data_IF_704357020728
#
_entry.id   IF_704357020728
#
_cell.length_a   1.000
_cell.length_b   1.000
_cell.length_c   1.000
_cell.angle_alpha   90.00
_cell.angle_beta   90.00
_cell.angle_gamma   90.00
#
_symmetry.space_group_name_H-M   'P 1'
#
loop_
_entity.id
_entity.type
_entity.pdbx_description
1 polymer ?
#
# COMPACT_ATOMS: atom_id res chain seq x y z
N UNK A 1 5.83 -8.18 -15.61
CA UNK A 1 5.64 -8.52 -13.67
C UNK A 1 6.85 -8.33 -13.09
N UNK A 2 6.58 -7.37 -11.88
CA UNK A 2 7.14 -7.27 -10.96
C UNK A 2 7.10 -7.19 -9.35
N UNK A 3 8.17 -7.01 -7.92
CA UNK A 3 7.38 -6.99 -6.92
C UNK A 3 8.39 -6.10 -6.17
N UNK A 4 8.05 -5.11 -5.16
CA UNK A 4 8.68 -4.83 -4.00
C UNK A 4 8.54 -5.24 -3.29
N UNK A 5 8.79 -4.89 -1.80
CA UNK A 5 9.13 -4.81 -0.44
C UNK A 5 9.92 -3.86 -0.13
N UNK A 6 8.92 -3.28 1.10
CA UNK A 6 9.75 -1.81 1.57
C UNK A 6 8.92 -1.61 3.29
N UNK A 7 10.34 -1.02 4.42
CA UNK A 7 9.90 -0.54 5.38
C UNK A 7 10.05 0.51 5.35
N UNK A 8 9.13 1.81 6.46
CA UNK A 8 9.63 2.68 6.75
C UNK A 8 10.47 2.76 8.27
N UNK A 9 11.25 3.49 8.63
CA UNK A 9 12.29 3.30 9.57
C UNK A 9 12.18 4.63 10.24
N UNK A 10 12.22 5.92 9.40
CA UNK A 10 12.40 6.98 9.83
C UNK A 10 11.26 7.73 9.21
N UNK A 11 10.61 9.21 9.97
CA UNK A 11 9.57 9.78 9.32
C UNK A 11 10.18 10.79 8.10
N UNK A 12 10.43 11.39 7.49
CA UNK A 12 10.46 12.49 6.30
C UNK A 12 9.54 13.44 6.40
N UNK A 13 10.06 14.96 6.17
CA UNK A 13 9.02 16.11 5.86
C UNK A 13 8.92 16.66 4.83
N UNK A 14 7.72 17.86 4.35
CA UNK A 14 8.22 17.94 3.05
C UNK A 14 9.12 19.27 3.21
N UNK A 15 10.23 18.51 2.03
CA UNK A 15 11.64 19.82 1.80
C UNK A 15 12.91 19.02 2.02
N UNK A 16 12.40 17.72 2.89
CA UNK A 16 13.59 16.87 2.86
C UNK A 16 14.17 16.50 1.44
N UNK A 17 15.47 16.63 1.76
CA UNK A 17 15.77 15.89 0.02
C UNK A 17 16.82 14.64 0.68
N UNK A 18 16.33 13.58 -0.17
CA UNK A 18 15.99 12.08 -0.35
C UNK A 18 17.00 11.83 -1.45
N UNK A 19 18.12 10.71 -1.05
CA UNK A 19 19.07 9.97 -1.95
C UNK A 19 18.42 8.65 -2.12
N UNK A 20 17.55 7.87 -3.05
CA UNK A 20 17.57 6.70 -3.37
C UNK A 20 18.78 5.89 -4.07
N UNK A 21 19.80 4.61 -3.02
CA UNK A 21 20.54 4.11 -3.53
C UNK A 21 19.95 2.63 -4.04
N UNK A 22 19.89 2.16 -4.76
CA UNK A 22 19.97 0.37 -5.37
C UNK A 22 21.17 -0.04 -5.51
N UNK A 23 20.74 -1.15 -5.10
CA UNK A 23 22.36 -2.09 -5.07
C UNK A 23 21.84 -3.51 -5.62
N UNK A 24 22.63 -3.39 -6.65
CA UNK A 24 22.10 -5.35 -7.20
C UNK A 24 22.56 -6.24 -6.29
N UNK A 25 21.63 -7.51 -5.89
CA UNK A 25 21.67 -8.65 -5.29
C UNK A 25 21.96 -9.76 -5.85
N UNK A 26 22.45 -10.69 -5.34
CA UNK A 26 23.35 -12.11 -5.83
C UNK A 26 22.25 -12.93 -6.54
N UNK A 27 21.07 -12.53 -5.88
CA UNK A 27 19.37 -12.91 -6.92
C UNK A 27 19.57 -12.27 -8.11
N UNK A 28 19.14 -13.16 -9.06
CA UNK A 28 19.05 -12.35 -10.55
C UNK A 28 17.90 -11.86 -10.35
N UNK A 29 18.00 -10.25 -11.02
CA UNK A 29 16.85 -9.21 -11.13
C UNK A 29 16.65 -8.96 -10.00
N UNK A 30 17.45 -8.51 -8.82
CA UNK A 30 16.79 -8.20 -7.79
C UNK A 30 17.70 -7.17 -7.24
N UNK A 31 16.99 -6.31 -6.21
CA UNK A 31 17.78 -4.83 -6.11
C UNK A 31 17.39 -5.14 -4.77
N UNK A 32 18.52 -4.48 -3.39
CA UNK A 32 18.40 -3.25 -2.60
C UNK A 32 18.05 -2.28 -2.93
N UNK A 33 16.97 -1.55 -1.97
CA UNK A 33 17.39 -0.41 -2.00
C UNK A 33 16.85 0.78 -0.74
N UNK A 34 17.43 1.54 -0.70
CA UNK A 34 17.59 2.38 0.52
C UNK A 34 17.37 4.08 -0.14
N UNK A 35 16.57 4.68 0.66
CA UNK A 35 16.05 5.72 0.80
C UNK A 35 16.72 6.45 2.24
N UNK A 36 17.64 7.66 2.08
CA UNK A 36 18.03 8.45 2.76
C UNK A 36 17.75 10.00 3.00
N UNK A 37 18.07 10.25 3.97
CA UNK A 37 17.75 11.80 3.99
C UNK A 37 19.29 12.22 4.35
N UNK A 38 19.32 13.77 4.27
CA UNK A 38 20.52 14.55 4.03
C UNK A 38 21.53 14.52 5.17
N UNK A 39 21.26 13.99 6.21
CA UNK A 39 21.98 13.50 7.69
C UNK A 39 21.86 12.32 7.37
N UNK A 40 22.54 11.58 6.38
CA UNK A 40 22.66 9.81 5.84
C UNK A 40 22.04 9.11 7.37
N UNK A 41 20.59 9.60 7.63
CA UNK A 41 19.47 8.88 8.25
C UNK A 41 18.94 8.02 6.96
N UNK A 42 18.61 7.23 7.31
CA UNK A 42 18.17 5.55 6.47
C UNK A 42 16.24 5.84 6.89
N UNK A 43 15.85 6.45 5.86
CA UNK A 43 14.37 6.26 6.40
C UNK A 43 13.32 5.55 5.66
N UNK A 44 13.59 4.98 4.39
CA UNK A 44 13.18 3.54 3.91
C UNK A 44 14.74 2.62 3.50
N UNK A 45 14.01 1.05 3.82
CA UNK A 45 14.91 0.19 3.44
C UNK A 45 13.68 -0.94 2.48
N UNK A 46 14.31 -1.02 1.21
CA UNK A 46 13.64 -2.37 0.47
C UNK A 46 13.99 -3.21 -0.04
N UNK A 47 13.22 -4.01 -0.79
CA UNK A 47 14.06 -5.02 -2.37
C UNK A 47 13.06 -4.79 -3.33
N UNK A 48 13.37 -4.80 -4.31
CA UNK A 48 12.94 -4.80 -5.66
C UNK A 48 12.88 -5.73 -6.63
N UNK A 49 12.64 -6.34 -7.33
CA UNK A 49 12.82 -7.69 -8.58
C UNK A 49 11.80 -7.54 -9.32
N UNK A 50 12.33 -8.29 -10.75
CA UNK A 50 11.69 -8.81 -11.16
C UNK A 50 10.89 -10.09 -11.16
N UNK A 51 9.31 -10.69 -12.42
CA UNK A 51 9.24 -11.99 -11.87
C UNK A 51 8.31 -12.01 -10.20
N UNK A 52 7.78 -13.18 -10.11
CA UNK A 52 7.26 -13.68 -8.97
C UNK A 52 8.03 -13.37 -7.77
N UNK A 53 7.61 -12.73 -6.23
CA UNK A 53 8.33 -12.56 -5.44
C UNK A 53 8.34 -13.85 -4.43
N UNK A 54 9.41 -13.92 -3.74
CA UNK A 54 8.86 -15.57 -3.12
C UNK A 54 7.74 -15.84 -2.00
N UNK A 55 7.46 -14.43 -1.20
CA UNK A 55 6.41 -14.57 -0.23
C UNK A 55 5.33 -14.02 -0.96
N UNK A 56 5.18 -14.43 -2.31
CA UNK A 56 3.58 -14.02 -2.86
C UNK A 56 2.56 -15.51 -2.77
N UNK A 57 3.34 -16.88 -2.52
CA UNK A 57 2.60 -17.62 -1.53
C UNK A 57 2.23 -17.37 -0.27
N UNK A 58 2.29 -16.37 0.22
CA UNK A 58 2.06 -16.00 1.48
C UNK A 58 1.04 -15.70 1.50
N UNK A 59 0.00 -14.68 0.54
CA UNK A 59 -0.97 -13.94 0.07
C UNK A 59 -1.96 -14.51 0.14
N UNK A 60 -3.10 -14.05 1.13
CA UNK A 60 -4.74 -14.32 0.94
C UNK A 60 -5.10 -14.00 0.37
N UNK A 61 -5.65 -14.64 -0.81
CA UNK A 61 -6.44 -13.99 -1.61
C UNK A 61 -7.86 -13.66 -0.41
N UNK A 62 -9.00 -12.27 -0.59
CA UNK A 62 -10.00 -12.00 -0.44
C UNK A 62 -11.08 -12.56 -1.56
N UNK A 63 -12.15 -13.04 -0.75
CA UNK A 63 -13.19 -13.79 -1.48
C UNK A 63 -14.49 -12.62 -1.82
N UNK A 64 -14.17 -11.63 -1.09
CA UNK A 64 -15.66 -10.69 -1.45
C UNK A 64 -15.27 -9.69 -2.42
N UNK A 65 -15.44 -10.05 -3.68
CA UNK A 65 -14.71 -8.88 -4.85
C UNK A 65 -16.40 -8.10 -5.05
N UNK A 66 -17.54 -7.72 -3.85
CA UNK A 66 -18.71 -6.97 -4.69
C UNK A 66 -18.55 -5.77 -4.20
N UNK A 67 -18.37 -4.67 -5.14
CA UNK A 67 -17.95 -3.72 -4.21
C UNK A 67 -19.68 -2.68 -3.82
N UNK A 68 -18.84 -1.67 -2.49
CA UNK A 68 -19.75 -1.23 -1.96
C UNK A 68 -20.40 0.14 -2.12
N UNK A 69 -21.14 0.84 -2.07
CA UNK A 69 -21.70 2.10 -2.41
C UNK A 69 -20.39 3.00 -1.23
N UNK A 70 -19.82 4.08 -0.86
CA UNK A 70 -19.39 4.99 -0.66
C UNK A 70 -20.85 5.97 0.38
N UNK A 71 -20.82 5.90 1.65
CA UNK A 71 -21.73 6.52 1.82
C UNK A 71 -22.35 5.41 3.25
N UNK A 72 -22.11 4.85 3.60
CA UNK A 72 -22.12 3.83 4.89
C UNK A 72 -21.85 4.25 5.81
N UNK A 73 -22.41 4.36 7.11
CA UNK A 73 -21.57 5.24 8.41
C UNK A 73 -20.35 4.03 8.62
N UNK A 74 -19.05 4.48 8.60
CA UNK A 74 -18.02 3.85 8.83
C UNK A 74 -18.04 3.37 10.55
N UNK A 75 -17.64 2.49 10.70
CA UNK A 75 -16.75 2.08 12.43
C UNK A 75 -15.50 2.80 12.40
N UNK A 76 -15.51 2.78 13.83
CA UNK A 76 -13.64 3.10 13.88
C UNK A 76 -13.37 2.11 13.80
N UNK A 77 -11.64 2.06 13.11
CA UNK A 77 -10.83 0.97 13.56
C UNK A 77 -9.90 0.71 15.13
N UNK A 78 -10.53 -0.29 15.44
CA UNK A 78 -10.19 -0.90 16.85
C UNK A 78 -9.81 -2.22 16.61
N UNK A 79 -8.89 -2.78 17.77
CA UNK A 79 -8.37 -4.14 18.05
C UNK A 79 -9.28 -5.18 17.71
N UNK A 80 -10.54 -4.58 18.07
CA UNK A 80 -12.17 -5.35 18.37
C UNK A 80 -12.59 -5.40 17.61
N UNK A 81 -12.56 -4.04 16.12
CA UNK A 81 -13.12 -4.36 15.18
C UNK A 81 -12.02 -4.71 13.73
N UNK A 82 -10.92 -4.74 13.93
CA UNK A 82 -10.07 -5.47 13.10
C UNK A 82 -10.01 -6.75 12.69
N UNK A 83 -11.26 -7.88 12.85
CA UNK A 83 -11.82 -8.82 13.02
C UNK A 83 -10.30 -9.78 11.43
N UNK A 84 -9.51 -10.77 12.68
CA UNK A 84 -8.96 -11.59 11.76
C UNK A 84 -9.55 -12.45 10.78
N UNK A 85 -9.04 -12.39 9.81
CA UNK A 85 -9.48 -13.78 8.84
C UNK A 85 -11.08 -13.27 7.93
N UNK A 86 -11.37 -12.28 8.73
CA UNK A 86 -12.56 -11.22 7.92
C UNK A 86 -11.55 -10.69 6.31
N UNK A 87 -13.24 -10.51 5.72
CA UNK A 87 -13.03 -9.81 4.22
C UNK A 87 -13.47 -8.12 4.47
N UNK A 88 -12.54 -7.49 4.12
CA UNK A 88 -13.35 -6.05 4.24
C UNK A 88 -14.21 -5.48 2.30
N UNK A 89 -15.05 -4.86 2.93
CA UNK A 89 -15.92 -4.46 1.76
C UNK A 89 -15.23 -4.25 0.47
N UNK A 90 -14.94 -4.33 -0.42
CA UNK A 90 -14.42 -4.24 -1.96
C UNK A 90 -15.11 -2.76 -2.60
N UNK A 91 -13.87 -1.95 -2.78
CA UNK A 91 -14.28 -0.54 -3.48
C UNK A 91 -14.06 -1.24 -5.10
N UNK A 92 -14.68 0.16 -5.65
CA UNK A 92 -13.97 0.28 -7.10
C UNK A 92 -13.65 1.91 -7.28
N UNK A 93 -13.01 2.04 -9.10
CA UNK A 93 -12.74 2.95 -9.06
C UNK A 93 -12.60 2.83 -10.62
N UNK A 94 -12.22 4.25 -11.34
CA UNK A 94 -12.26 3.85 -12.59
C UNK A 94 -10.94 4.44 -13.12
N UNK A 95 -9.94 3.89 -13.62
CA UNK A 95 -8.97 4.53 -13.90
C UNK A 95 -8.93 5.52 -15.42
N UNK A 96 -9.31 6.68 -15.22
CA UNK A 96 -9.44 7.82 -16.54
C UNK A 96 -8.80 8.29 -16.45
N UNK A 97 -8.40 9.86 -17.66
CA UNK A 97 -6.81 10.20 -18.16
C UNK A 97 -6.86 11.21 -17.08
N UNK A 98 -7.94 11.56 -16.51
CA UNK A 98 -8.49 12.34 -15.30
C UNK A 98 -8.13 12.06 -14.16
N UNK A 99 -8.17 10.97 -13.82
CA UNK A 99 -7.74 10.21 -12.60
C UNK A 99 -5.81 10.03 -12.74
N UNK A 100 -5.24 10.02 -13.85
CA UNK A 100 -3.77 9.73 -14.34
C UNK A 100 -3.28 10.47 -14.09
N UNK A 101 -3.87 11.95 -14.65
CA UNK A 101 -3.30 13.59 -14.75
C UNK A 101 -3.36 13.66 -13.41
N UNK A 102 -4.25 13.69 -12.58
CA UNK A 102 -4.28 14.00 -11.06
C UNK A 102 -2.95 13.47 -10.01
N UNK A 103 -3.02 12.03 -10.61
CA UNK A 103 -2.00 11.19 -9.55
C UNK A 103 -0.51 11.62 -10.41
N UNK A 104 -0.37 12.10 -11.60
CA UNK A 104 1.01 11.78 -12.07
C UNK A 104 1.45 13.69 -11.54
N UNK A 105 0.57 14.50 -11.78
CA UNK A 105 0.70 15.67 -11.39
C UNK A 105 0.89 16.17 -9.81
N UNK A 106 0.01 15.49 -9.25
CA UNK A 106 -0.26 16.50 -7.39
C UNK A 106 0.80 15.19 -6.56
N UNK A 107 0.59 14.01 -6.63
CA UNK A 107 1.05 12.76 -6.23
C UNK A 107 2.35 12.47 -6.67
N UNK A 108 2.99 11.99 -8.17
CA UNK A 108 4.36 11.36 -8.81
C UNK A 108 5.02 12.43 -8.85
N UNK A 109 4.06 13.59 -9.68
CA UNK A 109 5.15 15.00 -10.33
C UNK A 109 6.26 13.94 -11.23
N UNK A 110 5.47 13.30 -12.07
CA UNK A 110 6.46 13.01 -13.35
C UNK A 110 5.65 12.96 -15.04
N UNK A 111 6.39 13.34 -16.20
CA UNK A 111 6.31 13.59 -16.79
C UNK A 111 6.73 12.19 -17.98
N UNK A 112 6.40 10.70 -17.34
CA UNK A 112 7.39 9.71 -18.13
C UNK A 112 5.82 9.32 -19.35
N UNK A 113 6.57 9.60 -20.06
CA UNK A 113 5.35 8.93 -21.20
C UNK A 113 4.21 7.92 -20.73
N UNK A 114 4.78 6.99 -20.21
CA UNK A 114 4.25 5.64 -19.96
C UNK A 114 3.05 6.02 -19.38
N UNK A 115 2.68 7.55 -18.05
CA UNK A 115 2.19 7.51 -17.43
C UNK A 115 1.27 8.79 -17.25
N UNK A 116 1.32 9.71 -18.51
CA UNK A 116 0.80 10.86 -19.30
C UNK A 116 0.23 10.90 -20.44
N UNK A 117 -0.55 12.15 -20.88
CA UNK A 117 -0.93 11.97 -22.10
C UNK A 117 -1.96 11.34 -21.76
N UNK A 118 -2.67 10.77 -23.28
CA UNK A 118 -4.30 10.17 -23.60
C UNK A 118 -4.50 8.72 -23.64
N UNK A 119 -3.21 7.81 -23.85
CA UNK A 119 -3.35 7.06 -22.92
C UNK A 119 -2.55 5.74 -21.92
N UNK A 120 -2.50 7.13 -21.24
CA UNK A 120 -1.75 6.44 -20.28
C UNK A 120 -1.85 5.02 -19.43
N UNK A 121 -1.10 4.68 -18.61
CA UNK A 121 -1.40 3.17 -17.57
C UNK A 121 -1.13 3.34 -16.03
N UNK A 122 -1.76 2.80 -15.33
CA UNK A 122 -1.24 3.48 -14.48
C UNK A 122 -0.59 3.03 -13.53
N UNK A 123 0.44 4.25 -13.02
CA UNK A 123 1.62 4.62 -12.06
C UNK A 123 1.68 3.41 -11.17
N UNK A 124 2.64 2.54 -11.18
CA UNK A 124 3.36 1.61 -9.75
C UNK A 124 2.65 1.94 -8.50
N UNK A 125 2.81 3.30 -8.05
CA UNK A 125 1.92 3.68 -6.55
C UNK A 125 0.86 3.88 -6.87
N UNK A 126 0.17 4.27 -7.65
CA UNK A 126 -1.43 4.32 -8.06
C UNK A 126 -1.86 3.03 -7.72
N UNK A 127 -1.04 1.80 -7.92
CA UNK A 127 -1.93 0.52 -7.73
C UNK A 127 -1.64 0.38 -6.12
N UNK A 128 -0.36 1.02 -5.43
CA UNK A 128 0.21 0.51 -4.16
C UNK A 128 -0.51 1.13 -3.33
N UNK A 129 -1.10 2.69 -3.91
CA UNK A 129 -2.08 3.33 -2.71
C UNK A 129 -3.20 3.15 -2.34
N UNK A 130 -3.79 1.79 -3.08
CA UNK A 130 -4.95 1.15 -2.49
C UNK A 130 -5.21 0.13 -1.66
N UNK A 131 -4.44 0.47 -1.10
CA UNK A 131 -4.35 -0.30 0.69
C UNK A 131 -4.68 0.41 1.84
N UNK A 132 -4.46 2.04 1.38
CA UNK A 132 -4.93 2.81 2.38
C UNK A 132 -6.39 3.44 2.04
N UNK A 133 -6.55 3.03 0.66
CA UNK A 133 -7.83 3.85 0.17
C UNK A 133 -9.18 2.56 0.47
N UNK A 134 -8.22 1.33 0.42
CA UNK A 134 -9.68 0.33 1.08
C UNK A 134 -9.58 0.45 2.48
N UNK A 135 -8.47 0.54 3.39
CA UNK A 135 -9.01 0.81 4.73
C UNK A 135 -9.65 1.73 5.24
N UNK A 136 -9.37 2.91 4.51
CA UNK A 136 -10.27 4.10 4.65
C UNK A 136 -11.97 4.50 4.02
N UNK A 137 -12.21 3.40 3.59
CA UNK A 137 -13.41 2.94 2.30
C UNK A 137 -13.88 2.04 3.56
N UNK A 138 -13.56 1.07 4.58
CA UNK A 138 -14.25 0.22 5.34
C UNK A 138 -14.27 1.08 7.14
N UNK A 139 -13.14 1.82 7.19
CA UNK A 139 -12.79 2.37 8.11
C UNK A 139 -13.30 3.29 8.75
N UNK A 140 -13.62 4.60 9.80
CA UNK A 140 -13.24 6.08 10.51
C UNK A 140 -12.03 5.63 10.77
N UNK A 141 -11.32 6.61 10.53
CA UNK A 141 -9.42 6.29 10.93
C UNK A 141 -8.69 8.16 10.95
N UNK A 142 -8.84 8.60 12.48
CA UNK A 142 -8.58 9.89 12.25
C UNK A 142 -7.07 10.23 11.81
N UNK A 143 -6.03 8.78 12.34
CA UNK A 143 -4.76 8.66 11.86
C UNK A 143 -3.98 7.66 11.84
N UNK A 144 -3.08 7.28 10.62
CA UNK A 144 -2.92 6.17 10.24
C UNK A 144 -1.07 6.68 10.05
N UNK A 145 -0.28 5.26 10.38
CA UNK A 145 1.24 5.28 9.78
C UNK A 145 1.43 4.36 9.26
N UNK A 146 1.76 3.98 7.87
CA UNK A 146 2.35 3.32 6.74
C UNK A 146 3.75 2.92 7.37
N UNK A 147 3.62 1.30 7.83
CA UNK A 147 5.06 0.81 8.44
C UNK A 147 5.62 -0.31 7.08
N UNK A 148 4.55 -1.13 6.56
CA UNK A 148 6.00 -1.76 5.82
C UNK A 148 4.79 -2.42 4.79
N UNK A 149 4.96 -2.40 3.37
CA UNK A 149 4.58 -2.86 2.35
C UNK A 149 5.22 -4.19 1.46
N UNK A 150 4.42 -5.34 0.82
CA UNK A 150 4.45 -6.04 -0.22
C UNK A 150 3.81 -5.96 -1.18
N UNK A 151 4.06 -5.64 -2.24
CA UNK A 151 3.61 -5.39 -3.60
C UNK A 151 4.20 -6.43 -4.50
N UNK A 152 3.40 -7.29 -5.27
CA UNK A 152 3.48 -7.73 -6.64
C UNK A 152 2.39 -7.49 -7.68
N UNK A 153 2.83 -6.78 -8.43
CA UNK A 153 2.71 -6.13 -10.24
C UNK A 153 2.53 -7.29 -10.80
N UNK A 154 1.21 -7.91 -11.08
CA UNK A 154 0.73 -8.70 -11.91
C UNK A 154 0.62 -7.98 -13.68
N UNK A 155 -0.06 -7.18 -13.78
CA UNK A 155 -0.79 -6.57 -15.20
C UNK A 155 -0.75 -5.18 -14.83
N UNK A 156 -0.40 -4.95 -15.88
CA UNK A 156 -0.85 -2.92 -16.43
C UNK A 156 -2.24 -2.35 -16.31
N UNK A 157 -2.32 -1.55 -15.82
CA UNK A 157 -3.65 -0.70 -15.73
C UNK A 157 -3.68 0.40 -16.55
N UNK A 158 -4.79 -0.22 -18.08
CA UNK A 158 -4.58 1.03 -18.63
C UNK A 158 -5.58 2.06 -19.03
N UNK A 159 -5.83 2.83 -19.15
CA UNK A 159 -6.75 3.85 -19.45
C UNK A 159 -8.06 3.19 -19.56
N UNK A 160 -9.00 3.74 -19.05
CA UNK A 160 -10.81 3.13 -19.22
C UNK A 160 -10.95 1.60 -18.73
N UNK A 161 -9.61 1.34 -17.48
CA UNK A 161 -10.04 -0.39 -16.60
C UNK A 161 -10.83 0.38 -15.78
N UNK A 162 -11.78 -0.32 -15.33
CA UNK A 162 -12.58 -0.11 -13.95
C UNK A 162 -11.87 -1.53 -12.84
N UNK A 163 -10.86 -0.59 -11.89
CA UNK A 163 -10.67 -1.78 -10.95
C UNK A 163 -11.19 -1.79 -9.50
N UNK A 164 -11.44 -2.92 -9.43
CA UNK A 164 -12.01 -3.22 -8.16
C UNK A 164 -11.06 -4.28 -6.59
N UNK A 165 -11.23 -3.17 -5.68
CA UNK A 165 -10.00 -3.79 -4.72
C UNK A 165 -11.07 -4.39 -3.45
N UNK A 166 -10.16 -5.39 -2.80
CA UNK A 166 -10.82 -6.02 -1.94
C UNK A 166 -9.60 -6.70 -1.28
N UNK A 167 -9.93 -6.59 0.30
CA UNK A 167 -8.88 -6.63 1.28
C UNK A 167 -9.70 -8.25 2.36
N UNK A 168 -8.50 -8.71 2.79
CA UNK A 168 -8.47 -9.95 3.89
C UNK A 168 -7.67 -9.49 4.85
N UNK A 169 -8.12 -9.76 6.27
CA UNK A 169 -7.10 -9.04 7.88
C UNK A 169 -6.56 -10.62 7.94
N UNK A 170 -5.16 -10.07 7.92
CA UNK A 170 -4.23 -11.09 8.20
C UNK A 170 -3.64 -11.18 9.39
N UNK A 171 -3.76 -10.02 10.34
CA UNK A 171 -3.49 -9.68 11.92
C UNK A 171 -3.78 -8.10 12.12
N UNK A 172 -4.13 -8.07 13.40
CA UNK A 172 -4.35 -7.42 14.11
C UNK A 172 -3.47 -7.32 15.54
N UNK A 173 -3.24 -6.71 16.14
CA UNK A 173 -1.98 -6.49 17.33
C UNK A 173 -2.20 -5.17 18.03
N UNK A 174 -1.35 -5.41 18.96
CA UNK A 174 -0.73 -4.34 19.74
C UNK A 174 0.66 -4.68 19.83
N UNK A 175 1.61 -3.83 20.17
CA UNK A 175 2.65 -3.37 20.26
C UNK A 175 3.63 -2.08 20.77
N UNK A 176 3.71 -2.19 21.67
CA UNK A 176 4.63 -0.86 22.52
C UNK A 176 3.43 0.21 22.50
N UNK A 177 2.15 -0.04 22.99
CA UNK A 177 0.97 0.44 23.36
C UNK A 177 0.59 1.11 21.72
N UNK A 178 0.94 0.98 20.49
CA UNK A 178 0.27 1.35 18.77
C UNK A 178 -0.29 -0.13 18.62
N UNK A 179 -1.34 0.34 18.15
CA UNK A 179 -2.42 -1.06 17.35
C UNK A 179 -1.93 -0.79 16.01
N UNK A 180 -1.68 -1.72 15.83
CA UNK A 180 -1.12 -2.60 14.33
C UNK A 180 -2.73 -3.03 13.42
N UNK A 181 -3.06 -3.36 12.53
CA UNK A 181 -3.09 -4.12 11.23
C UNK A 181 -2.48 -4.39 10.34
N UNK A 182 -2.59 -5.28 9.97
CA UNK A 182 -1.98 -5.99 8.45
C UNK A 182 -3.18 -6.66 7.61
N UNK A 183 -3.20 -6.58 6.28
CA UNK A 183 -4.34 -7.49 5.63
C UNK A 183 -3.29 -7.26 4.04
N UNK A 184 -4.14 -8.41 3.50
CA UNK A 184 -4.07 -8.39 2.18
C UNK A 184 -4.61 -7.81 1.17
N UNK A 185 -4.20 -6.91 -0.28
CA UNK A 185 -5.21 -6.76 -1.00
C UNK A 185 -5.19 -7.36 -2.44
N UNK A 186 -6.27 -7.72 -2.64
CA UNK A 186 -5.90 -7.78 -3.88
C UNK A 186 -7.00 -7.46 -5.04
N UNK A 187 -6.51 -6.78 -5.89
CA UNK A 187 -7.07 -5.74 -6.83
C UNK A 187 -6.83 -6.47 -8.33
N UNK A 188 -8.35 -6.69 -9.14
CA UNK A 188 -8.68 -6.89 -10.48
C UNK A 188 -9.51 -5.89 -11.02
N UNK A 189 -9.42 -6.20 -12.26
CA UNK A 189 -9.65 -5.80 -13.18
C UNK A 189 -11.45 -5.94 -13.42
N UNK A 190 -12.42 -5.51 -14.36
CA UNK A 190 -13.65 -5.87 -14.99
C UNK A 190 -13.92 -7.21 -15.13
N UNK A 191 -13.00 -7.43 -15.85
CA UNK A 191 -13.01 -9.29 -16.48
C UNK A 191 -12.34 -10.24 -15.55
N UNK A 192 -12.15 -9.67 -13.85
CA UNK A 192 -11.57 -10.61 -13.00
C UNK A 192 -10.24 -10.88 -13.37
N UNK A 193 -9.36 -10.33 -14.38
CA UNK A 193 -7.90 -10.68 -14.25
C UNK A 193 -7.05 -9.45 -13.11
N UNK A 194 -6.40 -10.65 -12.78
CA UNK A 194 -5.94 -9.92 -11.40
C UNK A 194 -4.21 -9.06 -11.80
N UNK A 195 -4.71 -7.46 -11.24
CA UNK A 195 -3.51 -6.70 -11.59
C UNK A 195 -2.95 -6.72 -10.55
N UNK A 196 -2.78 -7.03 -9.25
CA UNK A 196 -1.81 -7.16 -7.61
C UNK A 196 -2.57 -7.05 -6.87
N UNK A 197 -1.13 -7.87 -5.90
CA UNK A 197 -1.03 -8.52 -4.69
C UNK A 197 -0.70 -7.52 -3.65
N UNK A 198 -0.94 -7.24 -2.78
CA UNK A 198 -0.48 -6.29 -1.49
C UNK A 198 -0.87 -7.27 -0.53
N UNK A 199 0.19 -7.17 0.31
CA UNK A 199 0.52 -6.78 1.76
C UNK A 199 0.86 -5.90 2.54
N UNK A 200 0.04 -5.01 3.22
CA UNK A 200 0.05 -3.88 3.83
C UNK A 200 0.06 -3.86 5.44
N UNK A 201 1.30 -3.41 5.81
CA UNK A 201 1.11 -3.16 7.33
C UNK A 201 0.95 -1.13 8.12
N UNK A 202 0.00 -1.36 9.07
CA UNK A 202 -0.05 0.17 9.59
C UNK A 202 -0.42 0.11 10.88
N UNK A 203 0.48 1.23 11.53
CA UNK A 203 -0.14 1.57 12.51
C UNK A 203 -1.78 2.40 12.79
N UNK A 204 -2.54 1.78 13.17
CA UNK A 204 -4.05 2.55 13.02
C UNK A 204 -4.27 3.81 14.65
N UNK A 205 -3.62 2.66 15.57
CA UNK A 205 -3.88 3.55 17.09
C UNK A 205 -1.91 4.42 17.05
N UNK A 206 -1.50 5.19 17.40
CA UNK A 206 -0.68 5.90 17.58
C UNK A 206 -0.58 6.19 18.84
N UNK A 207 0.35 5.47 19.53
CA UNK A 207 0.90 5.57 21.48
C UNK A 207 1.36 6.86 21.34
N UNK A 208 0.36 7.84 22.70
CA UNK A 208 1.00 9.01 22.89
C UNK A 208 1.97 8.69 23.89
N UNK A 209 2.75 9.57 24.25
CA UNK A 209 4.29 9.17 24.96
C UNK A 209 4.65 8.72 26.75
N UNK A 210 3.46 8.81 27.23
CA UNK A 210 2.81 8.25 28.32
C UNK A 210 2.13 6.98 28.29
N UNK A 211 1.61 6.14 27.32
CA UNK A 211 1.04 4.72 27.24
C UNK A 211 2.42 4.36 26.71
N UNK A 212 3.58 5.04 26.51
CA UNK A 212 4.47 4.18 25.60
C UNK A 212 5.71 3.97 26.69
N UNK A 213 5.57 4.80 27.77
CA UNK A 213 6.53 5.24 29.24
C UNK A 213 5.96 3.93 29.87
N UNK A 214 4.43 3.64 29.98
CA UNK A 214 4.03 2.53 31.14
C UNK A 214 4.33 1.10 30.85
N UNK A 215 4.73 0.96 29.10
CA UNK A 215 5.04 -0.31 28.54
C UNK A 215 6.41 -0.52 28.52
N UNK A 216 7.57 0.75 28.87
CA UNK A 216 8.93 0.07 29.11
C UNK A 216 9.56 0.45 30.75
N UNK A 217 8.42 0.21 31.66
CA UNK A 217 8.94 0.41 32.76
C UNK A 217 7.96 -0.95 33.93
#
# INVERSE_FOLDING_TARGET
MGWAEYSFRQPTIPGDQLTIRATEENTANSWSVEMINEEEVVCVVGKVGLGKADWSSEFVRSTSLTPTEEGQKKKSLTLETAEIGVDWAAKKADFTVEAATEFTSEKQRTNNPLFVGSNPIAHPSWTAGWAEQLMRHNYDIPSSMHTRSRIQHLNVVPVGTQVIGAAHVVGAYERKAHHFVNFDVLLQDQAGEDIAQLRHWTIFKIATLEERENVLG
#
